data_IF_587921211871
#
_entry.id   IF_587921211871
#
_cell.length_a   1.000
_cell.length_b   1.000
_cell.length_c   1.000
_cell.angle_alpha   90.00
_cell.angle_beta   90.00
_cell.angle_gamma   90.00
#
_symmetry.space_group_name_H-M   'P 1'
#
loop_
_entity.id
_entity.type
_entity.pdbx_description
1 polymer ?
#
# COMPACT_ATOMS: atom_id res chain seq x y z
N UNK A 1 -7.95 3.12 4.49
CA UNK A 1 -8.47 1.98 4.04
C UNK A 1 -8.08 2.36 2.37
N UNK A 2 -8.26 1.22 1.45
CA UNK A 2 -7.79 1.89 0.20
C UNK A 2 -8.40 0.63 -0.80
N UNK A 3 -9.08 0.51 -1.87
CA UNK A 3 -9.21 -0.78 -3.07
C UNK A 3 -9.48 0.17 -4.58
N UNK A 4 -9.10 -1.28 -5.62
CA UNK A 4 -9.05 -0.64 -6.81
C UNK A 4 -10.48 -0.91 -7.01
N UNK A 5 -10.42 -0.43 -8.42
CA UNK A 5 -12.10 -0.24 -9.00
C UNK A 5 -11.74 -0.57 -10.58
N UNK A 6 -12.34 -1.52 -11.08
CA UNK A 6 -12.03 -2.44 -12.24
C UNK A 6 -12.26 -1.53 -13.77
N UNK A 7 -11.45 -1.37 -14.12
CA UNK A 7 -11.63 -0.62 -15.18
C UNK A 7 -11.92 1.14 -14.79
N UNK A 8 -11.26 1.70 -13.56
CA UNK A 8 -11.88 3.21 -12.66
C UNK A 8 -10.43 3.42 -12.33
N UNK A 9 -9.84 2.75 -11.27
CA UNK A 9 -8.76 3.46 -10.20
C UNK A 9 -8.91 3.17 -9.12
N UNK A 10 -8.30 3.93 -7.81
CA UNK A 10 -8.32 3.36 -6.76
C UNK A 10 -8.86 4.60 -5.93
N UNK A 11 -10.07 3.90 -4.81
CA UNK A 11 -10.43 5.03 -3.83
C UNK A 11 -9.72 4.70 -2.61
N UNK A 12 -9.45 5.81 -1.72
CA UNK A 12 -8.65 5.39 -0.20
C UNK A 12 -9.27 6.74 0.36
N UNK A 13 -9.26 6.26 1.84
CA UNK A 13 -9.98 6.44 2.95
C UNK A 13 -8.72 7.17 3.98
N UNK A 14 -9.08 8.49 4.14
CA UNK A 14 -8.07 8.16 5.13
C UNK A 14 -8.84 9.99 6.65
N UNK A 15 -7.95 9.94 7.75
CA UNK A 15 -8.78 10.65 8.70
C UNK A 15 -8.78 12.25 8.44
N UNK A 16 -7.95 12.45 7.21
CA UNK A 16 -8.22 14.00 6.53
C UNK A 16 -7.90 14.25 5.16
N UNK A 17 -7.81 14.98 4.21
CA UNK A 17 -7.66 15.05 2.61
C UNK A 17 -6.48 14.31 2.65
N UNK A 18 -4.94 14.86 3.49
CA UNK A 18 -3.96 14.34 3.38
C UNK A 18 -3.28 13.07 3.45
N UNK A 19 -4.02 12.79 4.48
CA UNK A 19 -3.90 11.27 4.83
C UNK A 19 -4.46 10.28 3.94
N UNK A 20 -5.51 10.50 3.14
CA UNK A 20 -6.61 10.15 1.80
C UNK A 20 -5.63 10.16 1.16
N UNK A 21 -5.09 11.21 0.02
CA UNK A 21 -4.32 11.81 -0.43
C UNK A 21 -2.95 10.97 -0.20
N UNK A 22 -2.65 10.80 0.68
CA UNK A 22 -0.95 9.61 0.76
C UNK A 22 -1.27 8.76 0.47
N UNK A 23 -2.57 8.13 1.11
CA UNK A 23 -2.67 6.46 0.96
C UNK A 23 -3.39 6.29 -0.59
N UNK A 24 -3.52 7.02 -1.44
CA UNK A 24 -3.81 7.20 -2.64
C UNK A 24 -2.77 6.84 -3.65
N UNK A 25 -1.93 8.02 -3.18
CA UNK A 25 -0.44 7.94 -3.54
C UNK A 25 0.55 6.96 -3.01
N UNK A 26 0.71 6.33 -2.19
CA UNK A 26 1.61 4.92 -1.71
C UNK A 26 0.78 3.77 -2.49
N UNK A 27 -0.52 3.45 -2.59
CA UNK A 27 -1.02 2.46 -3.51
C UNK A 27 -0.86 2.86 -5.19
N UNK A 28 -1.02 3.79 -5.44
CA UNK A 28 -0.07 4.16 -7.08
C UNK A 28 1.48 3.36 -7.19
N UNK A 29 2.12 4.33 -6.08
CA UNK A 29 3.49 3.66 -6.24
C UNK A 29 3.77 1.84 -5.99
N UNK A 30 3.15 1.42 -5.30
CA UNK A 30 3.12 0.18 -5.05
C UNK A 30 2.42 -0.91 -6.23
N UNK A 31 1.32 -0.09 -7.27
CA UNK A 31 0.97 -0.91 -7.89
C UNK A 31 1.62 -0.21 -9.47
N UNK A 32 2.54 0.25 -9.58
CA UNK A 32 3.63 1.13 -10.59
C UNK A 32 4.76 -0.37 -10.33
N UNK A 33 5.18 -0.48 -8.88
CA UNK A 33 6.19 -1.01 -9.05
C UNK A 33 5.96 -2.81 -9.20
N UNK A 34 4.81 -2.93 -8.59
CA UNK A 34 4.33 -4.61 -9.10
C UNK A 34 3.96 -5.08 -9.73
N UNK A 35 3.67 -3.91 -11.17
CA UNK A 35 3.29 -4.13 -12.76
C UNK A 35 4.81 -4.16 -13.37
N UNK A 36 5.62 -3.17 -12.88
CA UNK A 36 6.80 -3.41 -13.50
C UNK A 36 7.85 -4.86 -13.10
N UNK A 37 7.77 -5.31 -12.08
CA UNK A 37 7.89 -6.52 -11.44
C UNK A 37 7.67 -7.40 -12.19
N UNK A 38 6.30 -7.98 -12.07
CA UNK A 38 5.35 -8.95 -13.42
C UNK A 38 6.32 -8.88 -15.20
N UNK A 39 6.57 -7.41 -15.11
CA UNK A 39 7.29 -7.80 -16.43
C UNK A 39 8.33 -8.54 -16.78
N UNK A 40 9.42 -8.30 -15.39
CA UNK A 40 10.66 -9.19 -15.41
C UNK A 40 10.85 -10.53 -15.00
N UNK A 41 9.78 -11.16 -14.35
CA UNK A 41 9.45 -12.50 -14.22
C UNK A 41 8.22 -12.42 -12.88
N UNK A 42 8.69 -13.61 -11.69
CA UNK A 42 7.76 -13.62 -10.63
C UNK A 42 8.07 -12.65 -9.65
N UNK A 43 6.91 -12.19 -8.92
CA UNK A 43 7.17 -11.25 -7.75
C UNK A 43 7.35 -12.39 -6.55
N UNK A 44 7.78 -12.07 -5.67
CA UNK A 44 8.62 -12.75 -4.34
C UNK A 44 7.27 -12.07 -3.54
N UNK A 45 5.79 -11.99 -3.12
CA UNK A 45 5.02 -11.98 -2.16
C UNK A 45 5.24 -11.96 -0.78
N UNK A 46 4.84 -11.04 0.15
CA UNK A 46 5.26 -11.69 1.86
C UNK A 46 3.69 -12.45 1.94
N UNK A 47 4.46 -12.94 2.54
CA UNK A 47 3.53 -14.28 2.97
C UNK A 47 2.22 -13.70 4.28
N UNK A 48 1.50 -13.89 4.57
CA UNK A 48 0.57 -13.61 5.90
C UNK A 48 1.47 -13.24 7.05
N UNK A 49 1.87 -14.18 7.25
CA UNK A 49 2.72 -14.32 8.58
C UNK A 49 4.01 -12.91 8.80
N UNK A 50 4.89 -12.92 7.33
CA UNK A 50 5.54 -11.74 7.27
C UNK A 50 4.74 -10.29 7.26
N UNK A 51 3.54 -10.32 6.50
CA UNK A 51 2.73 -9.10 6.62
C UNK A 51 2.41 -8.74 8.13
N UNK A 52 1.46 -9.88 8.87
CA UNK A 52 1.99 -9.49 10.37
C UNK A 52 2.80 -8.95 10.99
N UNK A 53 4.01 -9.62 10.78
CA UNK A 53 5.42 -9.01 11.84
C UNK A 53 5.68 -7.36 11.28
N UNK A 54 6.13 -6.99 9.91
CA UNK A 54 5.54 -6.02 9.66
C UNK A 54 4.65 -5.16 10.31
N UNK A 55 3.48 -5.33 9.90
CA UNK A 55 2.83 -4.32 10.63
C UNK A 55 2.51 -4.48 12.13
N UNK A 56 2.96 -5.10 13.10
CA UNK A 56 3.64 -4.91 14.45
C UNK A 56 4.66 -3.84 14.83
N UNK A 57 5.78 -4.70 14.00
CA UNK A 57 6.88 -3.30 14.10
C UNK A 57 6.51 -1.54 13.43
N UNK A 58 5.44 -1.80 12.62
CA UNK A 58 4.59 -0.25 12.50
C UNK A 58 4.28 0.37 13.35
N UNK A 59 3.87 -0.75 14.81
CA UNK A 59 2.92 -0.11 15.80
C UNK A 59 4.18 1.09 16.73
N UNK A 60 3.79 2.23 16.47
CA UNK A 60 4.26 3.32 17.05
C UNK A 60 5.26 3.91 15.87
N UNK A 61 5.60 3.68 14.85
CA UNK A 61 6.31 3.91 13.77
C UNK A 61 6.30 5.32 13.07
N UNK A 62 6.92 6.46 13.19
CA UNK A 62 6.30 7.78 12.58
C UNK A 62 5.39 8.82 13.80
N UNK A 63 5.13 8.10 14.90
CA UNK A 63 4.22 8.80 15.75
C UNK A 63 5.17 10.43 16.20
N UNK A 64 5.21 11.31 15.74
CA UNK A 64 5.79 13.04 16.06
C UNK A 64 5.07 12.79 17.22
N UNK A 65 6.11 12.82 18.48
CA UNK A 65 5.26 13.48 19.91
C UNK A 65 5.02 14.76 19.97
#
# INVERSE_FOLDING_TARGET
MACLLANHGVIACGENLRAAARLANEVEVLSAQYSRALGIGDVQILDTQEMQTVLAKFKGYGQTL
#
